data_IF_357185277927
#
_entry.id   IF_357185277927
#
_cell.length_a   1.000
_cell.length_b   1.000
_cell.length_c   1.000
_cell.angle_alpha   90.00
_cell.angle_beta   90.00
_cell.angle_gamma   90.00
#
_symmetry.space_group_name_H-M   'P 1'
#
loop_
_entity.id
_entity.type
_entity.pdbx_description
1 polymer ?
#
# COMPACT_ATOMS: atom_id res chain seq x y z
N UNK A 1 -21.04 1.43 -2.65
CA UNK A 1 -19.83 0.68 -2.23
C UNK A 1 -18.57 1.52 -3.10
N UNK A 2 -17.47 1.82 -2.35
CA UNK A 2 -16.26 2.19 -3.25
C UNK A 2 -15.53 0.72 -3.49
N UNK A 3 -14.97 0.39 -4.46
CA UNK A 3 -14.55 -0.72 -5.13
C UNK A 3 -13.02 -0.93 -5.05
N UNK A 4 -12.40 -1.52 -4.85
CA UNK A 4 -10.60 -1.64 -4.25
C UNK A 4 -10.07 -2.99 -5.14
N UNK A 5 -8.84 -2.61 -5.21
CA UNK A 5 -8.08 -3.77 -5.99
C UNK A 5 -8.25 -5.20 -5.45
N UNK A 6 -7.82 -4.74 -3.73
CA UNK A 6 -8.49 -5.47 -2.27
C UNK A 6 -9.37 -5.01 -1.51
N UNK A 7 -10.46 -6.34 -1.53
CA UNK A 7 -11.66 -6.06 -0.85
C UNK A 7 -11.09 -6.70 0.61
N UNK A 8 -10.02 -7.16 0.71
CA UNK A 8 -9.66 -7.94 2.01
C UNK A 8 -8.39 -7.66 1.79
N UNK A 9 -7.20 -6.81 2.63
CA UNK A 9 -6.53 -6.51 2.43
C UNK A 9 -5.43 -7.58 3.04
N UNK A 10 -6.34 -8.83 3.88
CA UNK A 10 -5.68 -9.63 4.50
C UNK A 10 -5.04 -10.13 3.85
N UNK A 11 -6.02 -10.33 1.95
CA UNK A 11 -4.78 -11.55 1.31
C UNK A 11 -3.54 -11.28 0.52
N UNK A 12 -3.31 -9.61 0.62
CA UNK A 12 -2.03 -8.69 0.62
C UNK A 12 -1.54 -9.25 1.48
N UNK A 13 -1.76 -8.98 2.66
CA UNK A 13 -0.29 -8.86 4.24
C UNK A 13 0.10 -10.35 3.99
N UNK A 14 -1.02 -11.66 3.57
CA UNK A 14 -0.72 -12.50 3.88
C UNK A 14 0.36 -12.79 3.25
N UNK A 15 0.14 -12.64 1.18
CA UNK A 15 1.03 -12.35 0.38
C UNK A 15 2.76 -11.86 1.06
N UNK A 16 3.07 -10.95 1.98
CA UNK A 16 4.06 -10.15 2.07
C UNK A 16 4.53 -11.15 3.46
N UNK A 17 3.99 -12.00 3.95
CA UNK A 17 4.59 -13.11 5.03
C UNK A 17 5.03 -14.36 4.12
N UNK A 18 4.32 -14.91 2.73
CA UNK A 18 5.22 -15.55 1.91
C UNK A 18 5.79 -15.27 1.33
N UNK A 19 6.30 -14.10 0.52
CA UNK A 19 7.50 -13.09 0.20
C UNK A 19 8.34 -12.85 0.60
N UNK A 20 8.33 -12.44 1.64
CA UNK A 20 9.51 -11.49 2.55
C UNK A 20 10.44 -12.65 3.07
N UNK A 21 11.58 -12.42 3.22
CA UNK A 21 12.59 -13.40 3.69
C UNK A 21 12.61 -12.70 4.94
N UNK A 22 12.53 -12.04 5.42
CA UNK A 22 11.90 -11.35 7.00
C UNK A 22 10.82 -10.92 7.01
N UNK A 23 9.45 -11.16 7.77
CA UNK A 23 8.35 -10.74 7.53
C UNK A 23 8.53 -9.55 9.27
N UNK A 24 9.19 -8.82 9.22
CA UNK A 24 9.09 -8.03 10.74
C UNK A 24 7.48 -7.45 10.70
N UNK A 25 7.17 -6.74 11.74
CA UNK A 25 6.20 -5.89 11.49
C UNK A 25 6.34 -4.52 11.17
N UNK A 26 7.70 -3.75 11.29
CA UNK A 26 8.28 -2.84 10.24
C UNK A 26 7.87 -3.06 9.21
N UNK A 27 8.70 -4.33 8.60
CA UNK A 27 9.19 -4.33 6.78
C UNK A 27 7.60 -4.71 6.30
N UNK A 28 6.91 -5.66 7.06
CA UNK A 28 5.25 -5.26 6.49
C UNK A 28 4.88 -4.38 6.56
N UNK A 29 4.47 -3.17 7.36
CA UNK A 29 4.32 -2.01 7.30
C UNK A 29 4.55 -1.10 6.62
N UNK A 30 6.04 -0.78 6.36
CA UNK A 30 6.61 0.02 5.35
C UNK A 30 6.25 -0.84 3.77
N UNK A 31 6.59 -1.81 3.47
CA UNK A 31 6.25 -2.62 2.60
C UNK A 31 4.58 -2.43 1.53
N UNK A 32 3.59 -2.45 2.95
CA UNK A 32 2.37 -2.32 2.89
C UNK A 32 1.97 -0.96 2.16
N UNK A 33 2.53 0.31 3.21
CA UNK A 33 2.49 1.58 2.84
C UNK A 33 3.16 2.05 1.31
N UNK A 34 4.22 1.68 1.36
CA UNK A 34 4.70 1.92 -0.58
C UNK A 34 3.86 1.18 -1.26
N UNK A 35 3.07 -0.17 -1.36
CA UNK A 35 2.29 -0.80 -2.14
C UNK A 35 1.18 0.06 -2.37
N UNK A 36 0.73 0.61 -1.27
CA UNK A 36 -0.35 1.72 -1.32
C UNK A 36 -0.34 2.77 -1.90
N UNK A 37 0.74 3.35 -1.69
CA UNK A 37 1.08 4.82 -2.37
C UNK A 37 1.67 4.92 -3.87
N UNK A 38 2.43 3.91 -4.39
CA UNK A 38 2.95 3.98 -5.45
C UNK A 38 1.94 3.39 -6.17
N UNK A 39 1.15 2.36 -5.97
CA UNK A 39 -0.05 1.76 -6.53
C UNK A 39 -1.02 3.02 -7.16
N UNK A 40 -1.67 3.47 -5.93
CA UNK A 40 -2.31 5.04 -6.23
C UNK A 40 -1.66 6.14 -7.13
N UNK A 41 -0.47 6.32 -7.27
CA UNK A 41 0.12 7.29 -7.77
C UNK A 41 0.24 6.62 -9.53
N UNK A 42 0.35 5.73 -9.56
CA UNK A 42 1.07 5.05 -10.82
C UNK A 42 -0.37 4.61 -11.66
N UNK A 43 -1.37 3.38 -11.06
CA UNK A 43 -2.47 3.04 -11.51
C UNK A 43 -3.83 3.51 -11.16
N UNK A 44 -3.85 3.89 -9.77
CA UNK A 44 -4.90 4.67 -9.31
C UNK A 44 -5.47 5.97 -9.60
N UNK A 45 -4.29 6.74 -10.52
CA UNK A 45 -4.54 8.07 -11.17
C UNK A 45 -5.22 7.50 -12.41
N UNK A 46 -5.26 6.03 -13.10
CA UNK A 46 -6.03 6.69 -14.69
C UNK A 46 -7.69 5.55 -14.08
N UNK A 47 -7.58 5.54 -12.86
CA UNK A 47 -9.31 5.49 -12.25
C UNK A 47 -10.23 6.43 -12.62
N UNK A 48 -9.45 7.81 -12.66
CA UNK A 48 -9.90 8.79 -12.50
C UNK A 48 -9.74 9.97 -13.64
N UNK A 49 -11.06 10.45 -14.59
CA UNK A 49 -10.70 11.26 -15.85
C UNK A 49 -10.42 10.64 -17.03
N UNK A 50 -10.98 10.93 -17.36
CA UNK A 50 -11.38 10.77 -19.45
C UNK A 50 -9.86 10.20 -19.60
N UNK A 51 -9.93 8.40 -20.88
CA UNK A 51 -9.38 8.28 -21.70
C UNK A 51 -9.32 9.12 -22.70
N UNK A 52 -8.19 10.78 -22.63
CA UNK A 52 -8.51 11.47 -23.13
C UNK A 52 -7.49 10.57 -24.60
N UNK A 53 -8.05 9.81 -25.43
CA UNK A 53 -8.05 9.17 -26.88
C UNK A 53 -7.09 8.26 -26.38
N UNK A 54 -8.12 7.24 -27.16
CA UNK A 54 -7.96 5.85 -27.92
C UNK A 54 -7.27 4.64 -27.11
N UNK A 55 -7.33 4.66 -25.93
CA UNK A 55 -6.54 3.43 -24.94
C UNK A 55 -8.38 3.49 -24.21
N UNK A 56 -8.20 2.05 -24.33
CA UNK A 56 -9.21 1.13 -23.65
C UNK A 56 -9.34 1.67 -22.26
N UNK A 57 -10.89 1.56 -21.68
CA UNK A 57 -11.35 1.87 -20.29
C UNK A 57 -10.45 0.99 -19.14
N UNK A 58 -9.78 1.41 -18.36
CA UNK A 58 -9.21 0.55 -17.29
C UNK A 58 -9.87 0.47 -16.35
N UNK A 59 -9.76 -0.99 -15.54
CA UNK A 59 -10.49 -1.16 -14.31
C UNK A 59 -10.03 -1.35 -13.22
N UNK A 60 -8.68 -0.06 -13.04
CA UNK A 60 -8.06 -0.06 -11.62
C UNK A 60 -9.41 0.72 -10.94
N UNK A 61 -8.69 0.75 -9.92
CA UNK A 61 -9.75 1.63 -8.46
C UNK A 61 -8.22 2.77 -7.96
N UNK A 62 -9.13 3.34 -7.50
CA UNK A 62 -8.34 4.81 -7.01
C UNK A 62 -7.46 4.22 -5.78
N UNK A 63 -7.74 3.49 -5.09
CA UNK A 63 -6.75 2.94 -3.94
C UNK A 63 -6.54 1.63 -4.12
N UNK A 64 -5.36 0.93 -3.66
CA UNK A 64 -5.13 -0.72 -3.94
C UNK A 64 -6.38 -1.44 -2.99
N UNK A 65 -6.16 -0.58 -1.34
CA UNK A 65 -6.82 -1.26 -0.48
C UNK A 65 -7.73 -0.37 0.26
N UNK A 66 -8.64 -0.73 1.22
CA UNK A 66 -9.04 0.27 1.94
C UNK A 66 -8.40 0.93 3.26
N UNK A 67 -7.55 1.93 2.66
CA UNK A 67 -6.68 2.42 4.10
C UNK A 67 -7.09 2.78 5.19
N UNK A 68 -5.73 2.58 6.31
CA UNK A 68 -6.53 2.41 7.81
C UNK A 68 -4.88 3.24 8.08
N UNK A 69 -4.31 3.90 7.80
CA UNK A 69 -2.66 4.76 7.66
C UNK A 69 -3.36 5.35 8.96
N UNK A 70 -1.73 5.16 10.02
CA UNK A 70 -1.96 6.64 10.89
C UNK A 70 -0.40 6.60 11.15
N UNK A 71 -0.19 7.74 11.27
CA UNK A 71 1.10 8.51 11.75
C UNK A 71 1.74 8.26 12.85
N UNK A 72 2.78 7.22 12.87
CA UNK A 72 3.28 6.53 14.08
C UNK A 72 5.01 7.06 14.13
N UNK A 73 5.66 7.14 15.67
CA UNK A 73 6.92 7.19 15.77
C UNK A 73 7.72 6.69 15.08
N UNK A 74 7.50 5.30 14.23
CA UNK A 74 8.25 4.37 13.28
C UNK A 74 7.68 4.56 11.62
N UNK A 75 7.78 5.42 11.61
CA UNK A 75 6.71 5.84 10.24
C UNK A 75 5.15 5.69 9.61
N UNK A 76 4.71 5.35 9.07
CA UNK A 76 3.15 5.19 8.99
C UNK A 76 2.82 3.53 8.96
N UNK A 77 1.64 3.19 9.63
CA UNK A 77 1.46 2.21 10.34
C UNK A 77 -0.11 2.08 10.22
N UNK A 78 -0.57 0.84 9.15
CA UNK A 78 -2.15 0.60 9.09
C UNK A 78 -2.28 -0.11 10.39
N UNK A 79 -3.57 0.17 11.13
CA UNK A 79 -3.96 0.06 12.52
C UNK A 79 -4.67 -1.33 12.50
N UNK A 80 -5.35 -1.66 11.45
CA UNK A 80 -6.02 -2.99 11.38
C UNK A 80 -5.07 -3.76 11.27
N UNK A 81 -4.12 -3.67 10.51
CA UNK A 81 -2.86 -4.27 9.89
C UNK A 81 -2.25 -5.15 11.26
N UNK A 82 -1.74 -3.91 11.83
CA UNK A 82 -1.04 -4.17 13.29
C UNK A 82 -1.49 -4.78 14.24
N UNK A 83 -2.91 -4.67 13.97
CA UNK A 83 -3.60 -5.26 15.46
C UNK A 83 -3.68 -6.94 14.82
N UNK A 84 -4.05 -6.96 13.79
CA UNK A 84 -4.40 -8.48 13.52
C UNK A 84 -2.86 -9.28 13.26
N UNK A 85 -2.07 -8.68 13.47
CA UNK A 85 -0.49 -9.01 12.80
C UNK A 85 -0.31 -9.25 14.82
N UNK A 86 -0.41 -8.52 15.59
CA UNK A 86 -0.12 -8.87 17.10
C UNK A 86 -1.30 -9.84 17.62
N UNK A 87 -2.34 -10.13 17.15
CA UNK A 87 -2.65 -10.95 17.30
C UNK A 87 -2.59 -12.80 16.35
N UNK A 88 -1.65 -12.76 15.77
CA UNK A 88 -1.35 -14.08 15.05
C UNK A 88 -2.12 -14.22 14.66
N UNK A 89 -2.77 -13.40 13.27
CA UNK A 89 -3.94 -13.49 12.57
C UNK A 89 -3.40 -13.78 11.12
N UNK A 90 -2.18 -13.62 10.85
CA UNK A 90 -1.63 -13.81 9.39
C UNK A 90 -0.96 -15.29 9.08
N UNK A 91 -1.17 -16.07 8.03
CA UNK A 91 -0.21 -16.70 7.27
C UNK A 91 0.59 -16.65 6.29
N UNK A 92 1.73 -17.43 5.90
CA UNK A 92 2.35 -17.39 4.76
C UNK A 92 1.69 -17.91 3.55
N UNK A 93 0.75 -17.15 3.37
CA UNK A 93 0.13 -17.71 1.44
C UNK A 93 0.05 -16.94 0.22
N UNK A 94 0.52 -17.44 -0.62
CA UNK A 94 0.50 -16.74 -1.91
C UNK A 94 -1.01 -16.68 -2.33
N UNK A 95 -0.49 -14.95 -2.68
CA UNK A 95 -1.57 -14.22 -3.63
C UNK A 95 -1.53 -14.69 -4.83
N UNK A 96 -2.94 -15.15 -5.43
CA UNK A 96 -3.50 -15.54 -6.73
C UNK A 96 -4.74 -14.47 -7.05
N UNK A 97 -4.75 -14.45 -8.86
CA UNK A 97 -5.63 -13.61 -9.21
C UNK A 97 -7.25 -13.56 -8.97
N UNK A 98 -7.80 -14.71 -8.20
CA UNK A 98 -8.95 -14.69 -7.60
C UNK A 98 -9.14 -13.62 -6.44
N UNK A 99 -8.31 -13.48 -5.91
CA UNK A 99 -8.04 -12.46 -4.70
C UNK A 99 -8.61 -11.19 -5.03
N UNK A 100 -7.78 -10.92 -6.46
CA UNK A 100 -7.99 -9.10 -7.23
C UNK A 100 -9.48 -8.86 -7.59
N UNK A 101 -10.22 -7.82 -7.66
CA UNK A 101 -11.30 -7.50 -8.05
C UNK A 101 -11.53 -8.31 -9.11
N UNK A 102 -12.66 -8.65 -9.09
CA UNK A 102 -13.38 -9.32 -10.38
C UNK A 102 -13.70 -8.63 -11.49
N UNK A 103 -13.79 -7.01 -11.61
CA UNK A 103 -13.57 -6.52 -13.04
C UNK A 103 -12.32 -6.00 -13.53
N UNK A 104 -11.26 -6.23 -12.78
CA UNK A 104 -9.83 -6.42 -13.54
C UNK A 104 -9.79 -7.38 -15.07
N UNK A 105 -9.37 -7.17 -16.20
CA UNK A 105 -9.12 -8.43 -16.73
C UNK A 105 -7.88 -9.18 -16.87
N UNK A 106 -7.77 -9.99 -16.98
CA UNK A 106 -6.67 -11.15 -16.67
C UNK A 106 -5.06 -9.94 -16.84
N UNK A 107 -5.24 -9.34 -17.66
CA UNK A 107 -3.89 -8.58 -18.04
C UNK A 107 -3.93 -7.59 -17.27
N UNK A 108 -4.64 -6.82 -16.10
CA UNK A 108 -4.58 -5.72 -15.56
C UNK A 108 -4.27 -6.58 -14.09
N UNK A 109 -4.76 -7.92 -13.81
CA UNK A 109 -4.45 -8.40 -12.75
C UNK A 109 -3.14 -8.61 -12.47
N UNK A 110 -2.78 -9.12 -13.70
CA UNK A 110 -0.77 -9.44 -14.23
C UNK A 110 0.09 -8.48 -13.81
N UNK A 111 -0.83 -6.94 -14.30
CA UNK A 111 -0.10 -6.06 -14.04
C UNK A 111 0.46 -5.63 -12.73
N UNK A 112 -0.64 -5.71 -12.09
CA UNK A 112 -0.93 -5.48 -10.62
C UNK A 112 0.12 -6.51 -9.84
N UNK A 113 0.50 -7.72 -9.74
CA UNK A 113 0.67 -8.77 -9.32
C UNK A 113 2.60 -8.74 -9.57
N UNK A 114 2.25 -8.11 -10.83
CA UNK A 114 4.20 -7.85 -11.17
C UNK A 114 4.43 -6.78 -10.02
N UNK A 115 3.45 -5.35 -10.07
CA UNK A 115 4.23 -4.50 -9.14
C UNK A 115 3.99 -4.49 -8.04
N UNK A 116 3.41 -5.78 -7.59
CA UNK A 116 3.30 -6.33 -5.71
C UNK A 116 4.82 -7.06 -5.74
N UNK A 117 5.19 -7.33 -6.46
CA UNK A 117 5.96 -8.27 -6.94
C UNK A 117 7.60 -7.90 -7.15
N UNK A 118 7.35 -6.80 -7.26
CA UNK A 118 8.76 -5.64 -8.01
C UNK A 118 8.49 -4.55 -6.69
N UNK A 119 7.64 -4.37 -6.18
CA UNK A 119 7.77 -3.45 -4.71
C UNK A 119 8.40 -4.66 -3.67
N UNK A 120 7.45 -5.66 -3.37
CA UNK A 120 7.98 -6.69 -2.58
C UNK A 120 9.64 -6.96 -2.26
N UNK A 121 10.24 -7.18 -3.52
CA UNK A 121 11.58 -7.44 -3.89
C UNK A 121 12.44 -6.42 -3.82
N UNK A 122 12.12 -4.94 -3.67
CA UNK A 122 12.79 -3.98 -3.61
C UNK A 122 12.87 -3.16 -2.09
N UNK A 123 11.75 -3.73 -1.28
CA UNK A 123 11.75 -3.45 0.30
C UNK A 123 12.42 -4.56 1.07
N UNK A 124 12.39 -6.06 0.72
CA UNK A 124 13.01 -7.25 0.74
C UNK A 124 14.62 -6.98 1.03
N UNK A 125 15.14 -6.31 0.00
CA UNK A 125 16.31 -6.00 0.26
C UNK A 125 16.90 -4.53 1.12
N UNK A 126 16.01 -3.88 2.00
CA UNK A 126 16.19 -3.43 2.51
C UNK A 126 16.35 -3.49 4.24
N UNK A 127 16.80 -3.15 4.86
CA UNK A 127 16.79 -3.00 6.09
C UNK A 127 15.78 -2.40 7.05
N UNK A 128 14.86 -2.64 8.48
CA UNK A 128 13.65 -2.12 9.01
C UNK A 128 13.98 -0.60 8.80
N UNK A 129 15.45 -0.03 9.13
CA UNK A 129 15.81 1.11 9.89
C UNK A 129 15.44 1.96 8.56
N UNK A 130 16.60 1.78 7.71
CA UNK A 130 15.99 2.27 6.13
C UNK A 130 14.86 2.38 5.90
N UNK A 131 14.23 1.45 5.76
CA UNK A 131 12.71 1.65 5.18
C UNK A 131 12.00 3.06 6.09
N UNK A 132 12.79 2.79 8.22
CA UNK A 132 11.86 4.00 8.70
C UNK A 132 12.05 5.13 7.95
N UNK A 133 13.36 5.57 7.97
CA UNK A 133 14.27 6.75 7.42
C UNK A 133 13.57 7.18 6.23
N UNK A 134 13.04 6.10 5.15
CA UNK A 134 12.89 6.47 4.11
C UNK A 134 11.24 7.38 4.10
N UNK A 135 10.62 6.36 4.83
CA UNK A 135 9.30 6.80 4.91
C UNK A 135 9.24 7.95 5.91
N UNK A 136 10.14 8.66 6.81
CA UNK A 136 10.16 9.55 7.33
C UNK A 136 10.41 10.92 6.64
N UNK A 137 10.70 10.78 5.15
CA UNK A 137 10.85 11.59 4.48
C UNK A 137 9.91 12.04 3.72
N UNK A 138 8.74 11.27 3.73
CA UNK A 138 7.06 11.51 2.68
C UNK A 138 6.37 12.51 4.14
N UNK A 139 5.97 13.62 3.55
CA UNK A 139 4.99 15.01 3.88
C UNK A 139 4.14 14.15 4.55
N UNK A 140 3.41 13.32 3.81
CA UNK A 140 2.06 12.78 4.28
C UNK A 140 2.10 12.04 5.56
N UNK A 141 3.76 11.50 5.75
CA UNK A 141 3.57 10.98 7.67
C UNK A 141 4.10 11.91 7.75
N UNK A 142 5.34 12.65 7.93
CA UNK A 142 5.81 13.76 8.66
C UNK A 142 4.96 14.62 9.10
N UNK A 143 4.04 15.69 8.62
CA UNK A 143 3.56 16.81 9.22
C UNK A 143 2.42 16.27 9.79
N UNK A 144 1.40 15.21 9.71
CA UNK A 144 0.55 15.16 11.04
C UNK A 144 1.31 14.44 12.00
N UNK A 145 2.36 14.03 12.60
CA UNK A 145 3.22 13.83 13.16
C UNK A 145 3.56 14.91 13.72
N UNK A 146 4.38 15.51 12.96
CA UNK A 146 4.90 16.81 14.00
C UNK A 146 3.85 17.55 14.27
N UNK A 147 2.60 18.17 13.57
CA UNK A 147 1.97 18.76 14.30
C UNK A 147 0.96 18.17 15.37
N UNK A 148 0.74 17.17 15.69
CA UNK A 148 0.34 16.14 16.43
C UNK A 148 1.11 15.28 17.49
N UNK A 149 2.22 15.93 17.39
CA UNK A 149 3.41 14.94 18.34
C UNK A 149 3.05 14.83 19.56
N UNK A 150 2.70 13.57 20.09
CA UNK A 150 2.66 13.23 21.38
C UNK A 150 1.00 12.65 21.45
N UNK A 151 -0.32 12.41 20.85
CA UNK A 151 -0.76 12.33 20.36
C UNK A 151 -1.05 10.55 19.75
N UNK A 152 -1.90 9.88 20.43
CA UNK A 152 -1.91 8.81 19.84
C UNK A 152 -2.78 8.44 18.65
N UNK A 153 -2.93 7.59 17.89
CA UNK A 153 -3.99 7.41 16.71
C UNK A 153 -3.58 8.41 15.60
N UNK A 154 -2.88 9.12 15.47
CA UNK A 154 -2.87 10.28 14.49
C UNK A 154 -2.82 9.69 13.19
N UNK A 155 -4.35 9.60 12.73
CA UNK A 155 -4.89 9.63 11.15
C UNK A 155 -4.34 10.40 10.20
N UNK A 156 -3.50 9.54 8.80
CA UNK A 156 -2.63 10.54 7.70
C UNK A 156 -4.12 10.26 6.87
N UNK A 157 -3.81 10.78 5.65
CA UNK A 157 -5.00 11.36 4.58
C UNK A 157 -4.18 10.35 3.59
N UNK A 158 -5.35 9.49 3.25
CA UNK A 158 -5.15 8.46 2.31
C UNK A 158 -4.66 9.22 0.73
N UNK A 159 -5.43 10.19 0.55
CA UNK A 159 -5.24 10.99 -0.92
C UNK A 159 -4.05 11.74 -0.42
N UNK A 160 -3.57 12.33 0.46
CA UNK A 160 -2.02 13.18 0.19
C UNK A 160 -0.91 12.23 0.20
N UNK A 161 -1.19 10.65 0.95
CA UNK A 161 -0.25 9.33 0.23
C UNK A 161 0.30 9.75 -1.45
N UNK A 162 -1.22 9.42 -1.80
CA UNK A 162 -1.13 9.16 -3.38
C UNK A 162 -0.53 10.43 -4.03
N UNK A 163 -0.85 11.86 -3.54
CA UNK A 163 -0.65 12.44 -4.20
C UNK A 163 0.82 12.68 -4.03
N UNK A 164 1.48 13.10 -3.17
CA UNK A 164 2.94 13.34 -3.35
C UNK A 164 3.61 12.11 -3.87
N UNK A 165 3.08 11.10 -3.35
CA UNK A 165 3.63 10.15 -4.62
C UNK A 165 3.97 10.15 -6.10
N UNK A 166 2.70 10.46 -6.48
CA UNK A 166 2.65 10.87 -8.41
C UNK A 166 3.01 11.93 -8.61
N UNK A 167 3.73 12.78 -7.28
CA UNK A 167 4.23 14.17 -7.64
C UNK A 167 5.89 14.65 -7.70
N UNK A 168 6.29 13.55 -6.31
CA UNK A 168 7.80 12.73 -6.19
C UNK A 168 8.58 11.96 -7.06
N UNK A 169 7.53 11.01 -7.61
CA UNK A 169 8.58 9.73 -8.04
C UNK A 169 7.52 9.44 -9.44
N UNK A 170 6.45 9.99 -10.37
CA UNK A 170 5.67 9.63 -10.89
C UNK A 170 5.49 10.71 -12.22
#
# INVERSE_FOLDING_TARGET
MTDYIFQDKTDLVNHLFYKLSDASPIKIQKTLYFLFAFYGATYGKLSGEESVGELESVNYTNFLFKPNFEAWKYGPVDDEVYTAYREDRYEAVQLTEDKLNEKLTPSEKRNILQFIDSIIQQTDEVDDFTLVDRTHEDDAWRVPFEEKDGEMHIKMNPQAIVDEYAEKYV
#
